data_IF_603658669874
#
_entry.id   IF_603658669874
#
_cell.length_a   1.000
_cell.length_b   1.000
_cell.length_c   1.000
_cell.angle_alpha   90.00
_cell.angle_beta   90.00
_cell.angle_gamma   90.00
#
_symmetry.space_group_name_H-M   'P 1'
#
loop_
_entity.id
_entity.type
_entity.pdbx_description
1 polymer ?
#
# COMPACT_ATOMS: atom_id res chain seq x y z
N UNK A 1 13.15 -1.77 9.75
CA UNK A 1 11.49 -2.51 9.39
C UNK A 1 11.18 -3.68 8.91
N UNK A 2 9.48 -4.39 9.30
CA UNK A 2 9.08 -4.98 8.47
C UNK A 2 8.22 -4.31 8.27
N UNK A 3 7.99 -3.96 6.69
CA UNK A 3 6.68 -3.04 5.85
C UNK A 3 6.22 -4.34 4.95
N UNK A 4 5.21 -4.39 5.02
CA UNK A 4 4.03 -4.71 4.49
C UNK A 4 3.70 -3.19 3.23
N UNK A 5 3.71 -3.83 1.87
CA UNK A 5 3.35 -2.68 0.86
C UNK A 5 2.36 -3.89 0.02
N UNK A 6 1.13 -3.19 -0.07
CA UNK A 6 0.49 -3.07 -1.31
C UNK A 6 -0.34 -2.04 -1.79
N UNK A 7 -1.35 -1.97 -3.13
CA UNK A 7 -2.03 -1.16 -3.53
C UNK A 7 -3.15 -1.52 -4.68
N UNK A 8 -3.65 -0.26 -5.03
CA UNK A 8 -4.63 -0.56 -5.95
C UNK A 8 -4.31 -0.73 -7.50
N UNK A 9 -3.19 -0.14 -7.89
CA UNK A 9 -2.81 -0.08 -9.56
C UNK A 9 -2.20 -1.58 -9.77
N UNK A 10 -2.14 -2.43 -8.89
CA UNK A 10 -1.44 -3.68 -9.07
C UNK A 10 -0.13 -4.04 -8.74
N UNK A 11 -0.03 -5.42 -8.60
CA UNK A 11 2.13 -5.22 -8.15
C UNK A 11 2.66 -4.95 -9.12
N UNK A 12 2.43 -4.76 -10.12
CA UNK A 12 3.45 -4.50 -10.93
C UNK A 12 3.26 -3.29 -11.80
N UNK A 13 2.84 -2.33 -10.84
CA UNK A 13 2.49 -0.94 -11.04
C UNK A 13 4.04 -0.14 -10.99
N UNK A 14 4.18 1.07 -11.51
CA UNK A 14 5.31 1.68 -11.27
C UNK A 14 5.32 2.12 -9.81
N UNK A 15 4.09 2.73 -9.47
CA UNK A 15 4.38 3.12 -7.88
C UNK A 15 4.71 2.21 -6.59
N UNK A 16 4.29 1.22 -7.19
CA UNK A 16 4.59 0.37 -5.50
C UNK A 16 6.11 0.04 -5.43
N UNK A 17 6.40 -0.05 -7.21
CA UNK A 17 8.11 -0.59 -7.28
C UNK A 17 8.89 0.03 -7.04
N UNK A 18 8.57 1.63 -7.39
CA UNK A 18 9.33 2.59 -6.91
C UNK A 18 9.70 2.94 -5.44
N UNK A 19 8.71 2.30 -4.82
CA UNK A 19 8.64 2.66 -3.19
C UNK A 19 9.23 1.44 -2.76
N UNK A 20 9.04 -0.18 -3.05
CA UNK A 20 9.67 -1.23 -3.03
C UNK A 20 11.59 -1.01 -3.25
N UNK A 21 11.62 -0.79 -4.34
CA UNK A 21 13.16 -0.72 -4.55
C UNK A 21 13.59 0.80 -3.71
N UNK A 22 12.56 1.85 -3.12
CA UNK A 22 13.55 2.59 -2.08
C UNK A 22 14.03 2.45 -0.64
N UNK A 23 12.55 1.53 -0.25
CA UNK A 23 12.66 1.11 0.80
C UNK A 23 13.40 0.08 1.63
N UNK A 24 13.44 -1.02 0.18
CA UNK A 24 14.86 -1.75 0.29
C UNK A 24 16.13 -1.39 0.49
N UNK A 25 16.48 0.06 -0.56
CA UNK A 25 17.87 0.44 -0.62
C UNK A 25 18.04 1.28 0.78
N UNK A 26 16.88 1.31 2.13
CA UNK A 26 17.35 2.27 2.98
C UNK A 26 17.05 0.87 4.14
N UNK A 27 17.36 -0.25 3.65
CA UNK A 27 17.52 -0.67 4.40
C UNK A 27 16.72 -2.43 5.41
N UNK A 28 14.94 -1.79 4.91
CA UNK A 28 13.88 -2.10 5.12
C UNK A 28 13.82 -3.59 4.75
N UNK A 29 13.31 -4.49 5.44
CA UNK A 29 12.36 -6.21 5.03
C UNK A 29 11.02 -5.79 4.39
N UNK A 30 10.87 -5.93 3.56
CA UNK A 30 9.63 -5.50 2.14
C UNK A 30 8.86 -7.46 2.00
N UNK A 31 7.24 -7.08 2.67
CA UNK A 31 5.91 -8.14 1.83
C UNK A 31 5.69 -7.19 0.96
N UNK A 32 5.38 -7.70 -0.14
CA UNK A 32 4.67 -7.13 -1.23
C UNK A 32 3.66 -8.10 -1.72
N UNK A 33 2.54 -7.61 -1.11
CA UNK A 33 1.06 -8.48 -1.45
C UNK A 33 0.45 -7.16 -2.59
N UNK A 34 0.13 -7.70 -3.09
CA UNK A 34 -0.59 -6.74 -4.17
C UNK A 34 -1.75 -7.22 -5.04
N UNK A 35 -2.42 -6.52 -5.52
CA UNK A 35 -3.55 -7.33 -6.72
C UNK A 35 -3.00 -7.62 -8.32
N UNK A 36 -3.32 -8.29 -8.87
CA UNK A 36 -3.03 -9.06 -9.93
C UNK A 36 -2.60 -8.03 -11.08
N UNK A 37 -3.64 -6.85 -10.82
CA UNK A 37 -4.03 -6.15 -11.96
C UNK A 37 -4.84 -4.67 -11.20
N UNK A 38 -4.93 -3.82 -12.07
CA UNK A 38 -5.41 -2.46 -11.45
C UNK A 38 -7.19 -2.92 -11.13
N UNK A 39 -6.98 -2.32 -9.59
CA UNK A 39 -8.77 -2.23 -9.10
C UNK A 39 -9.05 -1.08 -8.78
N UNK A 40 -9.26 0.16 -9.47
CA UNK A 40 -9.12 1.37 -9.19
C UNK A 40 -10.56 1.44 -9.02
N UNK A 41 -10.99 2.60 -8.49
CA UNK A 41 -12.40 2.40 -7.85
C UNK A 41 -13.05 2.06 -7.08
N UNK A 42 -12.19 0.58 -6.56
CA UNK A 42 -12.70 -0.57 -5.64
C UNK A 42 -13.33 0.00 -4.45
N UNK A 43 -13.10 1.19 -3.92
CA UNK A 43 -13.90 1.21 -2.67
C UNK A 43 -13.47 0.38 -1.22
N UNK A 44 -13.81 -0.06 -0.59
CA UNK A 44 -13.70 -0.86 0.67
C UNK A 44 -14.49 -1.99 0.86
N UNK A 45 -14.06 -2.57 -0.45
CA UNK A 45 -14.97 -4.37 -1.07
C UNK A 45 -14.21 -4.99 -0.78
N UNK A 46 -14.86 -6.19 -0.21
CA UNK A 46 -14.26 -7.48 0.19
C UNK A 46 -14.58 -8.52 -0.53
N UNK A 47 -14.40 -9.45 -1.63
CA UNK A 47 -14.39 -10.33 -2.11
C UNK A 47 -15.19 -11.51 -1.70
N UNK A 48 -16.16 -11.33 -1.61
CA UNK A 48 -17.02 -12.40 -0.16
C UNK A 48 -18.15 -13.66 -1.02
N UNK A 49 -18.06 -13.95 -2.33
CA UNK A 49 -18.57 -15.25 -3.18
C UNK A 49 -17.71 -15.65 -4.03
N UNK A 50 -16.41 -15.04 -4.16
CA UNK A 50 -15.35 -15.28 -5.65
C UNK A 50 -14.30 -16.17 -4.74
N UNK A 51 -13.70 -16.90 -5.17
CA UNK A 51 -12.34 -17.65 -4.66
C UNK A 51 -11.32 -16.61 -5.52
N UNK A 52 -10.16 -16.24 -4.40
CA UNK A 52 -9.11 -15.20 -4.42
C UNK A 52 -8.25 -16.40 -4.79
N UNK A 53 -7.35 -16.12 -5.81
CA UNK A 53 -6.55 -16.38 -6.15
C UNK A 53 -4.95 -15.94 -5.80
N UNK A 54 -4.07 -16.47 -4.81
CA UNK A 54 -3.15 -15.94 -4.55
C UNK A 54 -1.78 -16.69 -5.02
N UNK A 55 -0.76 -16.15 -5.89
CA UNK A 55 0.17 -16.32 -6.54
C UNK A 55 1.55 -15.88 -5.69
N UNK A 56 2.32 -16.86 -5.90
CA UNK A 56 3.58 -16.36 -5.03
C UNK A 56 4.59 -16.07 -6.13
N UNK A 57 5.59 -14.84 -6.86
CA UNK A 57 6.08 -14.46 -7.11
C UNK A 57 7.46 -14.46 -6.97
N UNK A 58 7.78 -14.44 -6.16
CA UNK A 58 9.06 -14.28 -5.43
C UNK A 58 9.11 -14.62 -3.91
N UNK A 59 10.46 -14.38 -3.63
CA UNK A 59 10.10 -14.28 -1.91
C UNK A 59 9.90 -13.24 -1.22
N UNK A 60 8.78 -13.24 -0.30
CA UNK A 60 8.11 -12.01 0.07
C UNK A 60 7.15 -11.29 -1.03
N UNK A 61 7.08 -12.09 -2.19
CA UNK A 61 6.15 -11.14 -3.15
C UNK A 61 5.05 -12.64 -3.41
N UNK A 62 3.41 -11.56 -3.38
CA UNK A 62 2.42 -12.55 -4.14
C UNK A 62 1.16 -11.45 -4.53
N UNK A 63 1.15 -11.88 -5.58
CA UNK A 63 0.08 -11.37 -6.63
C UNK A 63 -1.32 -12.15 -5.83
N UNK A 64 -2.44 -11.15 -6.15
CA UNK A 64 -4.21 -11.96 -5.26
C UNK A 64 -5.05 -11.39 -6.57
N UNK A 65 -6.02 -11.86 -6.95
CA UNK A 65 -7.05 -11.89 -7.54
C UNK A 65 -8.01 -11.17 -7.02
N UNK A 66 -7.50 -10.80 -6.28
CA UNK A 66 -8.86 -9.79 -5.19
C UNK A 66 -8.83 -8.57 -5.21
N UNK A 67 -9.73 -7.46 -4.12
CA UNK A 67 -9.42 -6.29 -4.07
C UNK A 67 -8.43 -5.80 -3.27
N UNK A 68 -7.93 -4.21 -3.26
CA UNK A 68 -6.67 -3.72 -2.06
C UNK A 68 -7.50 -4.44 -0.70
N UNK A 69 -8.35 -4.30 -0.42
CA UNK A 69 -8.81 -5.01 1.25
C UNK A 69 -8.41 -6.58 1.54
N UNK A 70 -9.14 -7.13 0.07
CA UNK A 70 -8.69 -8.63 0.40
C UNK A 70 -6.83 -9.04 0.61
N UNK A 71 -6.22 -8.04 -0.19
CA UNK A 71 -4.66 -8.00 -0.15
C UNK A 71 -4.21 -8.16 1.54
N UNK A 72 -4.84 -6.84 1.74
CA UNK A 72 -4.24 -6.69 3.48
C UNK A 72 -5.09 -7.98 4.46
N UNK A 73 -6.30 -8.02 4.44
CA UNK A 73 -6.59 -9.42 4.99
C UNK A 73 -6.10 -10.60 5.17
N UNK A 74 -6.14 -11.08 3.89
CA UNK A 74 -4.61 -12.44 3.13
C UNK A 74 -3.36 -12.17 3.75
N UNK A 75 -2.74 -10.61 3.31
CA UNK A 75 -1.53 -10.78 3.26
C UNK A 75 -1.27 -11.12 5.12
N UNK A 76 -1.84 -10.33 6.13
CA UNK A 76 -2.39 -9.91 7.39
C UNK A 76 -2.61 -11.41 8.73
N UNK A 77 -3.63 -11.85 8.30
CA UNK A 77 -4.00 -13.17 8.16
C UNK A 77 -3.99 -14.56 8.04
N UNK A 78 -2.50 -14.50 6.79
CA UNK A 78 -2.12 -15.47 6.12
C UNK A 78 -0.83 -16.21 5.92
N UNK A 79 -0.36 -14.95 5.19
CA UNK A 79 0.83 -14.93 4.44
C UNK A 79 1.49 -14.17 5.40
N UNK A 80 1.66 -13.26 6.15
CA UNK A 80 2.63 -13.20 6.99
C UNK A 80 2.86 -13.69 8.46
N UNK A 81 3.99 -14.07 8.36
CA UNK A 81 4.06 -15.06 9.83
C UNK A 81 4.84 -14.45 10.79
N UNK A 82 5.73 -13.26 10.07
CA UNK A 82 6.34 -12.70 10.73
C UNK A 82 5.78 -10.93 11.47
N UNK A 83 6.08 -10.31 12.70
CA UNK A 83 6.12 -8.92 12.61
C UNK A 83 6.16 -7.92 11.48
N UNK A 84 4.81 -6.96 11.67
CA UNK A 84 4.65 -6.85 10.52
C UNK A 84 4.93 -4.79 11.25
N UNK A 85 6.15 -4.17 11.73
CA UNK A 85 5.67 -2.80 11.74
C UNK A 85 4.78 -1.69 11.28
N UNK A 86 4.67 -1.78 9.85
CA UNK A 86 3.95 -1.08 9.08
C UNK A 86 3.53 -1.56 8.00
N UNK A 87 2.43 -0.98 7.32
CA UNK A 87 1.30 -1.47 6.71
C UNK A 87 1.75 0.27 5.43
N UNK A 88 1.90 0.08 4.61
CA UNK A 88 1.75 1.19 3.67
C UNK A 88 1.19 0.75 1.45
N UNK A 89 0.18 1.59 1.68
CA UNK A 89 -0.60 1.45 0.48
C UNK A 89 -0.03 2.52 -0.42
N UNK A 90 0.16 2.11 -1.71
CA UNK A 90 0.43 2.99 -2.93
C UNK A 90 1.99 2.60 -3.60
N UNK A 91 2.58 3.57 -4.27
CA UNK A 91 2.28 4.78 -4.06
C UNK A 91 0.90 5.02 -5.53
N UNK A 92 -0.13 5.31 -5.37
CA UNK A 92 -0.98 5.29 -5.98
C UNK A 92 -0.99 6.58 -7.44
N UNK A 93 -1.24 6.17 -8.48
CA UNK A 93 -1.24 7.05 -9.45
C UNK A 93 -2.43 7.98 -9.67
N UNK A 94 -2.04 9.45 -9.02
CA UNK A 94 -3.23 10.19 -8.81
C UNK A 94 -3.44 10.47 -7.33
N UNK A 95 -4.23 11.68 -6.90
CA UNK A 95 -4.74 12.11 -5.49
C UNK A 95 -5.66 11.47 -4.80
N UNK A 96 -4.91 10.99 -3.31
CA UNK A 96 -6.16 10.77 -2.94
C UNK A 96 -6.83 11.85 -1.99
N UNK A 97 -7.62 12.92 -1.89
CA UNK A 97 -8.27 14.09 -1.26
C UNK A 97 -10.07 14.30 -1.34
N UNK A 98 -10.32 15.00 -0.24
CA UNK A 98 -11.58 15.20 -0.34
C UNK A 98 -12.37 13.87 -0.51
N UNK A 99 -13.48 14.23 -1.23
CA UNK A 99 -14.14 13.05 -1.06
C UNK A 99 -13.31 11.34 -2.38
N UNK A 100 -12.57 11.70 -2.86
CA UNK A 100 -11.52 10.98 -3.38
C UNK A 100 -10.81 9.46 -2.36
N UNK A 101 -10.85 10.10 -1.45
CA UNK A 101 -10.96 9.01 -0.38
C UNK A 101 -12.05 8.01 0.27
N UNK A 102 -12.75 8.24 -0.55
CA UNK A 102 -13.83 7.22 0.11
C UNK A 102 -14.54 6.14 -0.88
N UNK A 103 -13.64 6.61 -1.90
CA UNK A 103 -13.66 5.49 -3.29
C UNK A 103 -12.66 4.74 -3.79
N UNK A 104 -11.26 5.32 -2.93
CA UNK A 104 -9.94 4.69 -2.68
C UNK A 104 -9.63 3.48 -2.86
N UNK A 105 -9.03 2.71 -3.29
CA UNK A 105 -8.61 1.23 -2.97
C UNK A 105 -7.64 1.26 -2.28
N UNK A 106 -6.26 2.17 -2.67
CA UNK A 106 -5.40 2.41 -1.80
C UNK A 106 -5.50 2.87 -0.64
N UNK A 107 -6.77 3.69 -0.36
CA UNK A 107 -6.77 4.34 0.84
C UNK A 107 -7.67 3.33 1.58
N UNK A 108 -8.50 2.36 1.11
CA UNK A 108 -9.37 1.46 1.87
C UNK A 108 -8.18 0.23 2.09
N UNK A 109 -7.10 -0.11 1.56
CA UNK A 109 -6.35 -1.07 2.06
C UNK A 109 -5.48 -0.91 3.08
N UNK A 110 -5.25 0.27 3.99
CA UNK A 110 -4.66 1.26 4.71
C UNK A 110 -5.40 1.20 5.71
N UNK A 111 -7.09 1.38 5.22
CA UNK A 111 -7.96 1.48 6.75
C UNK A 111 -7.96 0.02 7.27
N UNK A 112 -8.03 -0.92 6.20
CA UNK A 112 -8.14 -2.44 6.61
C UNK A 112 -7.05 -2.73 7.39
N UNK A 113 -6.08 -2.72 6.72
CA UNK A 113 -4.71 -2.85 8.22
C UNK A 113 -5.18 -2.15 9.44
N UNK A 114 -5.36 -0.69 9.47
CA UNK A 114 -5.73 0.05 10.75
C UNK A 114 -6.24 -0.46 11.56
N UNK A 115 -7.88 -1.34 10.77
CA UNK A 115 -8.80 -1.58 11.38
C UNK A 115 -8.33 -3.36 12.26
N UNK A 116 -7.19 -3.89 11.59
CA UNK A 116 -6.74 -5.17 12.26
C UNK A 116 -5.67 -4.69 13.20
N UNK A 117 -5.27 -3.28 13.38
CA UNK A 117 -4.53 -3.22 14.53
C UNK A 117 -2.90 -2.73 14.44
N UNK A 118 -2.73 -2.43 12.43
CA UNK A 118 -1.73 -2.15 12.55
C UNK A 118 -1.36 -0.71 11.76
N UNK A 119 -0.44 -0.24 12.48
CA UNK A 119 0.27 0.87 11.75
C UNK A 119 0.15 1.14 10.16
N UNK A 120 -0.65 2.06 9.93
CA UNK A 120 -0.87 2.10 8.01
C UNK A 120 -1.00 3.60 7.70
N UNK A 121 -0.01 3.80 6.44
CA UNK A 121 0.38 5.04 5.16
C UNK A 121 -0.74 4.29 4.41
N UNK A 122 -1.74 5.30 3.75
CA UNK A 122 -2.05 5.62 2.26
C UNK A 122 -1.37 6.87 1.52
N UNK A 123 -0.64 6.39 0.70
CA UNK A 123 0.49 7.38 -0.03
C UNK A 123 0.05 7.16 -1.51
N UNK A 124 0.00 8.83 -2.77
CA UNK A 124 -0.40 8.93 -3.11
C UNK A 124 0.48 9.86 -3.94
N UNK A 125 0.60 10.32 -5.23
CA UNK A 125 1.02 11.45 -6.14
C UNK A 125 0.07 12.02 -6.58
N UNK A 126 0.50 13.37 -6.48
CA UNK A 126 -0.80 14.45 -7.15
C UNK A 126 -0.50 14.87 -8.73
N UNK A 127 -0.60 13.81 -9.15
CA UNK A 127 -0.77 13.99 -10.72
C UNK A 127 -1.05 12.59 -11.27
N UNK A 128 -1.86 13.28 -12.16
CA UNK A 128 -2.38 12.26 -13.30
C UNK A 128 -1.27 11.85 -15.09
N UNK A 129 -0.47 12.87 -15.07
CA UNK A 129 0.20 12.53 -15.86
C UNK A 129 1.86 12.56 -15.63
N UNK A 130 2.85 11.88 -16.23
CA UNK A 130 3.93 12.42 -15.83
C UNK A 130 4.51 11.93 -14.18
N UNK A 131 4.36 10.75 -13.99
CA UNK A 131 3.98 10.52 -12.57
C UNK A 131 5.54 10.32 -12.17
N UNK A 132 6.24 11.03 -11.17
CA UNK A 132 7.72 11.13 -10.65
C UNK A 132 7.51 10.47 -9.40
N UNK A 133 7.59 8.83 -9.72
CA UNK A 133 7.06 7.90 -8.46
C UNK A 133 8.12 7.76 -7.80
N UNK A 134 9.44 8.19 -8.19
CA UNK A 134 11.24 7.55 -7.30
C UNK A 134 10.65 8.62 -6.90
N UNK A 135 10.67 10.37 -6.98
CA UNK A 135 10.82 11.40 -5.86
C UNK A 135 9.54 11.38 -4.98
N UNK A 136 8.31 10.38 -5.32
CA UNK A 136 7.79 10.60 -4.43
C UNK A 136 7.85 9.26 -3.34
N UNK A 137 8.88 7.96 -3.45
CA UNK A 137 9.17 7.34 -2.64
C UNK A 137 10.63 7.77 -2.05
N UNK A 138 11.34 8.96 -2.42
CA UNK A 138 12.26 9.45 -1.69
C UNK A 138 11.47 9.98 -0.60
N UNK A 139 10.63 10.61 -0.61
CA UNK A 139 10.05 11.30 0.25
C UNK A 139 9.23 10.68 1.36
N UNK A 140 9.13 9.75 1.10
CA UNK A 140 8.16 8.57 1.82
C UNK A 140 9.33 8.16 2.64
N UNK A 141 10.21 7.71 2.17
CA UNK A 141 11.43 7.18 3.15
C UNK A 141 12.14 8.26 4.16
N UNK A 142 12.67 9.38 3.62
CA UNK A 142 12.46 10.38 4.19
C UNK A 142 12.14 10.71 5.30
N UNK A 143 10.19 10.76 5.37
CA UNK A 143 9.59 10.77 6.14
C UNK A 143 9.17 9.35 7.33
N UNK A 144 10.07 8.27 7.12
CA UNK A 144 9.68 7.62 7.79
C UNK A 144 11.27 8.09 8.58
N UNK A 145 12.36 8.36 7.93
CA UNK A 145 13.53 8.40 9.05
C UNK A 145 13.05 10.07 9.73
N UNK A 146 12.14 10.93 9.66
CA UNK A 146 12.11 11.69 10.46
C UNK A 146 10.58 11.06 11.43
N UNK A 147 10.22 9.82 11.82
CA UNK A 147 9.39 9.05 12.38
C UNK A 147 7.88 8.97 12.07
N UNK A 148 8.01 9.24 10.98
CA UNK A 148 6.01 9.89 10.57
C UNK A 148 5.31 8.32 11.16
N UNK A 149 6.08 7.06 10.79
CA UNK A 149 5.18 5.92 11.42
C UNK A 149 4.96 5.90 13.17
N UNK A 150 5.46 7.06 13.84
CA UNK A 150 4.96 7.58 15.32
C UNK A 150 3.39 7.98 15.40
N UNK A 151 3.34 8.94 14.26
CA UNK A 151 2.00 9.55 14.26
C UNK A 151 0.46 8.60 13.95
N UNK A 152 1.10 7.65 13.70
CA UNK A 152 0.06 6.28 13.07
C UNK A 152 -0.35 5.79 14.37
N UNK A 153 -1.54 6.31 14.81
CA UNK A 153 -3.00 6.06 15.81
C UNK A 153 -3.41 4.44 15.55
N UNK A 154 -3.80 4.02 16.85
CA UNK A 154 -4.44 2.85 16.11
C UNK A 154 -5.88 3.36 15.79
N UNK A 155 -6.47 2.63 14.99
CA UNK A 155 -7.62 2.62 14.18
C UNK A 155 -7.60 4.14 13.15
N UNK A 156 -6.70 4.74 13.15
CA UNK A 156 -6.48 5.66 12.08
C UNK A 156 -5.21 5.56 11.25
N UNK A 157 -5.57 6.07 10.18
CA UNK A 157 -4.70 6.04 9.05
C UNK A 157 -3.89 7.76 8.48
N UNK A 158 -2.61 7.31 7.93
CA UNK A 158 -2.03 8.82 7.58
C UNK A 158 -2.17 8.88 6.31
N UNK A 159 -2.70 9.78 5.72
CA UNK A 159 -3.57 10.31 4.32
C UNK A 159 -2.11 10.81 3.59
N UNK A 160 -1.09 10.32 2.93
CA UNK A 160 -0.54 11.15 2.11
C UNK A 160 -0.39 11.53 0.64
N UNK A 161 -0.37 12.73 0.12
CA UNK A 161 -0.60 13.02 -1.01
C UNK A 161 0.67 13.97 -1.25
N UNK A 162 2.11 13.35 -2.64
CA UNK A 162 3.04 14.11 -2.56
C UNK A 162 2.72 14.89 -3.66
N UNK A 163 3.73 16.38 -3.74
CA UNK A 163 3.16 16.84 -4.70
C UNK A 163 4.10 15.97 -5.81
N UNK A 164 3.77 16.24 -7.17
CA UNK A 164 4.93 15.82 -8.60
C UNK A 164 5.94 17.08 -8.82
N UNK A 165 6.87 17.07 -7.90
CA UNK A 165 7.50 18.14 -8.55
C UNK A 165 9.20 17.59 -8.98
#
# INVERSE_FOLDING_TARGET
MNIFLTNDDGIFAPGIRALAAELKAAGHTLYIIAPDRERSAASHSLSLRTDIVVKRLADNEYSVSGTPVDCSVIALQKILTQPVDLVISGINAGQNMGEDVLYSGTVAAAVEASLMGYKAIAISINSYSEQKFEVAAKWMNKLLEMGIDKLCKAHGVLNINIPNI
#
